data_IF_732489841215
#
_entry.id   IF_732489841215
#
_cell.length_a   1.000
_cell.length_b   1.000
_cell.length_c   1.000
_cell.angle_alpha   90.00
_cell.angle_beta   90.00
_cell.angle_gamma   90.00
#
_symmetry.space_group_name_H-M   'P 1'
#
loop_
_entity.id
_entity.type
_entity.pdbx_description
1 polymer ?
#
# COMPACT_ATOMS: atom_id res chain seq x y z
N UNK A 1 12.17 -5.81 9.57
CA UNK A 1 10.90 -4.73 8.91
C UNK A 1 9.55 -5.87 8.68
N UNK A 2 9.13 -6.31 9.53
CA UNK A 2 8.11 -6.92 9.17
C UNK A 2 6.65 -5.71 8.50
N UNK A 3 6.39 -6.22 7.44
CA UNK A 3 5.23 -5.11 6.66
C UNK A 3 4.04 -5.43 7.08
N UNK A 4 4.10 -4.47 8.50
CA UNK A 4 2.97 -4.43 9.19
C UNK A 4 1.67 -3.98 8.76
N UNK A 5 0.85 -3.90 8.99
CA UNK A 5 -0.55 -3.60 7.99
C UNK A 5 -0.77 -2.06 8.36
N UNK A 6 0.14 -1.80 9.12
CA UNK A 6 0.18 -0.04 8.87
C UNK A 6 0.78 1.24 7.95
N UNK A 7 2.24 -0.21 7.42
CA UNK A 7 2.72 0.70 6.38
C UNK A 7 1.67 1.04 5.17
N UNK A 8 2.02 2.50 5.23
CA UNK A 8 1.24 3.23 3.72
C UNK A 8 2.36 2.91 2.24
N UNK A 9 1.14 3.17 1.21
CA UNK A 9 1.38 2.74 -0.04
C UNK A 9 2.62 4.01 -0.12
N UNK A 10 2.38 5.28 0.19
CA UNK A 10 3.77 6.06 -0.15
C UNK A 10 5.45 5.41 0.57
N UNK A 11 5.45 5.06 1.80
CA UNK A 11 6.39 4.54 2.35
C UNK A 11 7.04 3.20 1.73
N UNK A 12 6.09 2.39 1.28
CA UNK A 12 6.33 1.32 0.60
C UNK A 12 7.23 1.52 -0.93
N UNK A 13 6.53 2.82 -1.48
CA UNK A 13 6.90 3.53 -2.54
C UNK A 13 8.32 3.94 -2.68
N UNK A 14 8.76 4.82 -1.83
CA UNK A 14 10.02 5.31 -1.32
C UNK A 14 10.86 4.61 -0.95
N UNK A 15 10.40 3.43 0.16
CA UNK A 15 11.35 2.51 0.58
C UNK A 15 12.24 1.79 -0.50
N UNK A 16 10.65 0.91 -1.24
CA UNK A 16 11.56 -0.17 -2.44
C UNK A 16 11.71 0.49 -3.84
N UNK A 17 11.14 1.91 -4.38
CA UNK A 17 11.49 2.47 -5.33
C UNK A 17 10.22 1.84 -6.69
N UNK A 18 9.42 1.19 -5.72
CA UNK A 18 8.54 0.60 -6.91
C UNK A 18 7.24 1.38 -7.08
N UNK A 19 6.66 0.59 -8.34
CA UNK A 19 5.62 1.51 -9.05
C UNK A 19 4.46 1.09 -7.93
N UNK A 20 3.59 1.61 -8.09
CA UNK A 20 1.98 1.05 -8.07
C UNK A 20 1.64 -0.18 -8.18
N UNK A 21 2.20 -1.15 -9.63
CA UNK A 21 1.79 -2.37 -9.95
C UNK A 21 2.48 -3.00 -9.05
N UNK A 22 3.37 -3.09 -8.71
CA UNK A 22 4.72 -3.82 -8.08
C UNK A 22 4.72 -3.93 -6.69
N UNK A 23 4.16 -2.68 -5.83
CA UNK A 23 3.58 -2.44 -4.59
C UNK A 23 2.61 -3.39 -4.41
N UNK A 24 1.34 -3.51 -5.17
CA UNK A 24 0.65 -4.56 -5.12
C UNK A 24 0.95 -5.62 -4.57
N UNK A 25 1.73 -6.49 -6.16
CA UNK A 25 2.07 -7.44 -6.03
C UNK A 25 2.97 -7.60 -4.80
N UNK A 26 3.65 -7.30 -4.45
CA UNK A 26 4.59 -7.35 -3.16
C UNK A 26 3.77 -7.47 -1.89
N UNK A 27 2.70 -6.75 -1.95
CA UNK A 27 1.79 -6.49 -0.42
C UNK A 27 0.83 -8.12 -1.29
N UNK A 28 0.71 -8.64 -1.79
CA UNK A 28 -0.55 -9.53 -2.38
C UNK A 28 0.64 -11.13 -1.51
N UNK A 29 1.53 -10.87 -1.84
CA UNK A 29 2.42 -11.93 -1.73
C UNK A 29 2.81 -12.31 -0.08
N UNK A 30 3.35 -10.76 0.27
CA UNK A 30 3.47 -10.66 1.47
C UNK A 30 2.77 -10.71 3.14
N UNK A 31 1.56 -10.28 2.43
CA UNK A 31 0.49 -10.25 3.56
C UNK A 31 -0.87 -11.78 3.32
N UNK A 32 -1.28 -11.96 4.13
CA UNK A 32 -2.05 -12.90 4.25
C UNK A 32 -3.24 -12.46 3.70
N UNK A 33 -4.54 -13.01 3.20
CA UNK A 33 -5.53 -12.51 2.00
C UNK A 33 -6.64 -10.90 3.04
N UNK A 34 -7.03 -11.83 4.44
CA UNK A 34 -7.62 -10.62 5.42
C UNK A 34 -7.05 -9.17 5.64
N UNK A 35 -5.35 -9.26 5.37
CA UNK A 35 -4.77 -8.60 5.72
C UNK A 35 -4.68 -7.54 4.81
N UNK A 36 -3.89 -7.64 3.20
CA UNK A 36 -4.30 -7.31 1.81
C UNK A 36 -5.27 -6.71 1.27
N UNK A 37 -6.82 -7.41 2.13
CA UNK A 37 -8.30 -6.51 1.69
C UNK A 37 -8.46 -5.37 2.62
N UNK A 38 -8.16 -5.62 4.12
CA UNK A 38 -7.68 -3.81 4.69
C UNK A 38 -6.84 -3.32 4.65
N UNK A 39 -5.79 -3.62 3.81
CA UNK A 39 -4.87 -2.44 3.53
C UNK A 39 -5.22 -1.83 1.85
N UNK A 40 -5.75 -2.74 1.40
CA UNK A 40 -6.10 -2.00 -0.41
C UNK A 40 -7.22 -1.40 0.58
N UNK A 41 -8.34 -1.17 1.10
CA UNK A 41 -9.32 -0.56 1.61
C UNK A 41 -9.08 0.73 2.01
N UNK A 42 -8.01 0.54 2.87
CA UNK A 42 -7.02 2.02 3.34
C UNK A 42 -6.48 3.04 2.24
N UNK A 43 -5.65 1.95 1.31
CA UNK A 43 -5.21 2.16 0.63
C UNK A 43 -6.56 3.34 -0.58
N UNK A 44 -7.48 2.67 -0.82
CA UNK A 44 -8.66 3.20 -1.52
C UNK A 44 -8.78 4.51 -1.20
N UNK A 45 -9.34 4.35 0.35
CA UNK A 45 -9.63 5.48 0.90
C UNK A 45 -8.46 6.75 1.69
N UNK A 46 -7.17 6.72 1.38
CA UNK A 46 -6.13 7.59 1.24
C UNK A 46 -5.82 8.10 0.13
N UNK A 47 -5.96 7.10 -1.16
CA UNK A 47 -5.60 7.14 -2.65
C UNK A 47 -6.88 8.24 -3.07
N UNK A 48 -7.92 8.64 -2.58
CA UNK A 48 -9.18 9.29 -3.36
C UNK A 48 -8.51 11.10 -2.17
N UNK A 49 -8.09 10.74 -1.23
CA UNK A 49 -8.05 12.16 -0.92
C UNK A 49 -6.45 12.72 -1.78
N UNK A 50 -5.66 12.08 -2.20
CA UNK A 50 -4.64 12.78 -3.37
C UNK A 50 -5.13 13.48 -4.47
N UNK A 51 -6.11 13.48 -4.61
CA UNK A 51 -6.53 14.50 -5.57
C UNK A 51 -6.75 15.89 -5.37
N UNK A 52 -6.18 16.48 -3.88
CA UNK A 52 -5.67 17.49 -3.62
C UNK A 52 -4.23 17.33 -3.28
N UNK A 53 -3.64 17.90 -4.57
CA UNK A 53 -2.33 18.25 -4.39
C UNK A 53 -1.78 19.07 -5.44
N UNK A 54 -2.62 19.81 -5.94
CA UNK A 54 -2.36 20.90 -6.33
C UNK A 54 -1.80 22.36 -6.04
#
# INVERSE_FOLDING_TARGET
>A
MALSDHVSFAEIQLEYGLKDKEVKALMRDNLKTGSYRAWRKRIRSFGDRREHYK
#
